data_IF_742905487275
#
_entry.id   IF_742905487275
#
_cell.length_a   1.000
_cell.length_b   1.000
_cell.length_c   1.000
_cell.angle_alpha   90.00
_cell.angle_beta   90.00
_cell.angle_gamma   90.00
#
_symmetry.space_group_name_H-M   'P 1'
#
loop_
_entity.id
_entity.type
_entity.pdbx_description
1 polymer ?
#
# COMPACT_ATOMS: atom_id res chain seq x y z
N UNK A 1 19.88 -6.10 -47.68
CA UNK A 1 19.11 -6.21 -46.74
C UNK A 1 20.48 -5.75 -45.31
N UNK A 2 19.23 -4.66 -44.96
CA UNK A 2 19.97 -4.19 -43.38
C UNK A 2 19.79 -5.27 -42.44
N UNK A 3 20.70 -5.60 -41.17
CA UNK A 3 20.49 -6.50 -39.99
C UNK A 3 20.41 -5.23 -38.77
N UNK A 4 19.17 -5.30 -38.89
CA UNK A 4 18.59 -4.60 -37.44
C UNK A 4 19.22 -5.03 -36.22
N UNK A 5 19.88 -4.87 -35.38
CA UNK A 5 20.49 -5.63 -34.23
C UNK A 5 19.40 -5.30 -33.20
N UNK A 6 18.98 -6.19 -33.04
CA UNK A 6 17.80 -6.47 -31.70
C UNK A 6 18.63 -6.03 -30.48
N UNK A 7 17.46 -5.49 -29.49
CA UNK A 7 17.52 -5.27 -28.26
C UNK A 7 17.75 -6.16 -27.35
N UNK A 8 18.05 -6.24 -26.26
CA UNK A 8 17.61 -7.42 -25.40
C UNK A 8 16.40 -8.55 -25.28
N UNK A 9 15.20 -7.53 -24.91
CA UNK A 9 13.98 -7.35 -24.63
C UNK A 9 13.57 -8.19 -26.25
N UNK A 10 13.47 -7.58 -27.32
CA UNK A 10 13.30 -8.08 -28.53
C UNK A 10 14.11 -9.59 -29.34
N UNK A 11 15.08 -9.67 -28.62
CA UNK A 11 15.95 -10.88 -28.93
C UNK A 11 15.04 -12.12 -27.87
N UNK A 12 14.75 -12.00 -26.89
CA UNK A 12 14.26 -12.67 -26.15
C UNK A 12 12.63 -13.56 -26.53
N UNK A 13 12.01 -12.27 -26.99
CA UNK A 13 10.76 -12.69 -27.95
C UNK A 13 11.24 -13.42 -29.00
N UNK A 14 12.14 -12.79 -29.68
CA UNK A 14 12.45 -13.50 -30.76
C UNK A 14 12.70 -15.25 -30.43
N UNK A 15 13.23 -15.27 -29.76
CA UNK A 15 14.17 -16.36 -29.24
C UNK A 15 12.45 -17.03 -29.00
N UNK A 16 11.67 -17.00 -28.26
CA UNK A 16 10.55 -17.30 -27.75
C UNK A 16 9.85 -17.94 -28.66
N UNK A 17 9.10 -16.50 -29.71
CA UNK A 17 8.76 -16.55 -31.06
C UNK A 17 8.98 -18.08 -32.01
N UNK A 18 10.03 -18.07 -32.05
CA UNK A 18 10.52 -18.88 -33.11
C UNK A 18 10.21 -20.55 -32.23
N UNK A 19 9.73 -21.08 -31.71
CA UNK A 19 9.27 -22.13 -30.88
C UNK A 19 8.29 -22.33 -31.56
N UNK A 20 7.40 -21.49 -32.25
CA UNK A 20 6.28 -21.25 -32.92
C UNK A 20 5.67 -21.37 -34.31
N UNK A 21 5.28 -22.00 -35.12
CA UNK A 21 5.15 -22.41 -36.35
C UNK A 21 3.68 -21.09 -36.71
N UNK A 22 4.11 -19.83 -36.75
CA UNK A 22 3.51 -18.58 -37.04
C UNK A 22 3.77 -18.19 -38.11
N UNK A 23 2.36 -17.60 -39.03
CA UNK A 23 2.77 -16.30 -40.09
C UNK A 23 2.31 -15.05 -39.43
N UNK A 24 3.24 -14.31 -39.82
CA UNK A 24 2.92 -12.92 -39.24
C UNK A 24 1.57 -12.04 -40.37
N UNK A 25 0.25 -11.78 -40.63
CA UNK A 25 -0.27 -10.70 -41.70
C UNK A 25 -0.68 -9.45 -41.14
N UNK A 26 -0.18 -8.64 -41.82
CA UNK A 26 -0.55 -7.44 -41.89
C UNK A 26 -2.17 -7.60 -41.81
N UNK A 27 -3.26 -6.75 -40.58
CA UNK A 27 -4.14 -5.94 -40.85
C UNK A 27 -4.51 -4.87 -40.70
N UNK A 28 -4.96 -4.13 -41.80
CA UNK A 28 -4.92 -2.55 -41.82
C UNK A 28 -6.15 -2.76 -41.09
N UNK A 29 -6.42 -1.13 -39.77
CA UNK A 29 -7.01 -0.95 -39.16
C UNK A 29 -8.18 -1.24 -38.79
N UNK A 30 -9.06 -0.84 -40.17
CA UNK A 30 -10.48 -1.37 -40.05
C UNK A 30 -10.96 -2.49 -40.02
N UNK A 31 -9.95 -4.00 -39.95
CA UNK A 31 -10.30 -5.25 -40.32
C UNK A 31 -9.61 -5.87 -38.90
N UNK A 32 -9.01 -5.10 -37.99
CA UNK A 32 -8.10 -5.31 -36.96
C UNK A 32 -9.57 -5.08 -35.53
N UNK A 33 -10.25 -5.16 -35.46
CA UNK A 33 -11.67 -4.83 -34.63
C UNK A 33 -11.64 -5.59 -33.39
N UNK A 34 -10.62 -6.77 -33.51
CA UNK A 34 -10.26 -7.60 -32.10
C UNK A 34 -9.31 -7.07 -30.91
N UNK A 35 -8.10 -6.55 -31.14
CA UNK A 35 -7.53 -6.09 -30.56
C UNK A 35 -8.12 -5.01 -29.91
N UNK A 36 -8.72 -4.24 -30.88
CA UNK A 36 -9.50 -2.84 -30.12
C UNK A 36 -10.97 -3.26 -29.48
N UNK A 37 -11.04 -4.24 -29.78
CA UNK A 37 -12.26 -4.36 -28.32
C UNK A 37 -11.65 -4.82 -27.28
N UNK A 38 -10.08 -4.80 -26.56
CA UNK A 38 -9.61 -5.31 -25.62
C UNK A 38 -8.65 -4.00 -25.70
N UNK A 39 -8.71 -2.58 -26.44
CA UNK A 39 -8.21 -2.03 -26.26
C UNK A 39 -9.51 -0.64 -25.59
N UNK A 40 -8.68 0.05 -24.62
CA UNK A 40 -9.76 1.21 -24.07
C UNK A 40 -10.60 1.39 -24.77
N UNK A 41 -11.83 1.54 -24.82
CA UNK A 41 -12.52 1.67 -26.17
C UNK A 41 -12.90 3.36 -25.81
N UNK A 42 -12.56 4.10 -26.75
CA UNK A 42 -12.34 5.44 -27.18
C UNK A 42 -13.76 6.05 -27.26
N UNK A 43 -14.82 5.37 -27.16
CA UNK A 43 -15.84 5.29 -27.10
C UNK A 43 -16.61 5.49 -26.06
N UNK A 44 -15.82 4.93 -24.68
CA UNK A 44 -16.16 5.13 -23.66
C UNK A 44 -15.48 6.50 -22.64
N UNK A 45 -14.53 7.10 -23.08
CA UNK A 45 -13.67 8.25 -22.53
C UNK A 45 -13.97 9.24 -23.27
N UNK A 46 -14.61 10.32 -22.81
CA UNK A 46 -15.12 11.91 -23.83
C UNK A 46 -13.57 12.31 -24.00
N UNK A 47 -12.75 12.53 -25.40
CA UNK A 47 -12.26 13.44 -25.52
C UNK A 47 -11.70 15.06 -24.81
N UNK A 48 -12.50 15.29 -23.72
CA UNK A 48 -12.89 16.47 -22.73
C UNK A 48 -14.57 16.38 -22.23
N UNK A 49 -14.01 16.95 -21.06
CA UNK A 49 -15.14 16.87 -20.29
C UNK A 49 -15.36 16.26 -18.89
N UNK A 50 -16.28 16.68 -18.11
CA UNK A 50 -16.67 15.92 -16.59
C UNK A 50 -17.79 14.63 -16.97
N UNK A 51 -18.11 14.54 -18.08
CA UNK A 51 -19.40 14.01 -18.31
C UNK A 51 -19.22 12.44 -18.43
N UNK A 52 -18.16 11.93 -18.17
CA UNK A 52 -17.77 10.21 -17.46
C UNK A 52 -18.86 9.64 -16.58
N UNK A 53 -19.43 10.16 -15.35
CA UNK A 53 -20.69 9.51 -14.79
C UNK A 53 -21.89 9.63 -15.72
N UNK A 54 -22.20 10.28 -16.55
CA UNK A 54 -23.31 10.58 -16.94
C UNK A 54 -23.68 9.77 -17.95
N UNK A 55 -22.70 8.83 -18.87
CA UNK A 55 -22.88 8.46 -20.12
C UNK A 55 -22.68 6.53 -19.67
N UNK A 56 -22.09 6.55 -18.42
CA UNK A 56 -21.26 5.11 -18.29
C UNK A 56 -21.54 5.09 -16.74
N UNK A 57 -23.28 4.89 -15.91
CA UNK A 57 -23.35 5.17 -14.98
C UNK A 57 -23.59 3.51 -14.39
N UNK A 58 -23.19 2.44 -14.88
CA UNK A 58 -22.99 1.34 -14.01
C UNK A 58 -21.50 0.95 -13.97
N UNK A 59 -20.40 1.71 -14.54
CA UNK A 59 -19.12 1.28 -14.75
C UNK A 59 -18.41 1.66 -13.19
N UNK A 60 -18.83 2.74 -12.76
CA UNK A 60 -18.32 3.32 -11.29
C UNK A 60 -19.65 2.87 -10.16
N UNK A 61 -19.59 1.89 -9.75
CA UNK A 61 -19.52 1.35 -8.92
C UNK A 61 -18.74 1.50 -7.69
N UNK A 62 -18.19 2.40 -7.04
CA UNK A 62 -17.76 2.54 -5.82
C UNK A 62 -17.56 1.39 -5.43
N UNK A 63 -17.21 0.45 -5.54
CA UNK A 63 -17.47 -0.86 -4.49
C UNK A 63 -16.65 -1.36 -2.99
N UNK A 64 -16.51 0.39 -2.63
CA UNK A 64 -16.03 0.72 -0.97
C UNK A 64 -16.67 2.08 -0.39
N UNK A 65 -17.63 1.79 0.07
CA UNK A 65 -18.31 3.53 0.12
C UNK A 65 -17.04 4.02 0.95
N UNK A 66 -17.42 5.35 1.24
CA UNK A 66 -15.72 5.74 2.06
C UNK A 66 -16.43 5.42 3.67
N UNK A 67 -17.25 5.49 3.85
CA UNK A 67 -17.83 5.55 5.49
C UNK A 67 -17.52 3.71 5.66
N UNK A 68 -17.20 2.99 4.46
CA UNK A 68 -16.73 1.21 4.83
C UNK A 68 -14.93 1.59 4.81
N UNK A 69 -14.52 2.44 4.28
CA UNK A 69 -13.22 2.32 4.27
C UNK A 69 -12.45 3.49 6.20
N UNK A 70 -12.96 4.14 6.59
CA UNK A 70 -13.21 4.14 7.80
C UNK A 70 -12.21 3.39 9.04
N UNK A 71 -13.58 2.18 8.72
CA UNK A 71 -13.92 1.04 9.52
C UNK A 71 -13.04 0.07 8.57
N UNK A 72 -12.52 0.45 7.41
CA UNK A 72 -11.21 -0.53 7.01
C UNK A 72 -9.89 -0.51 7.42
N UNK A 73 -9.51 0.77 7.89
CA UNK A 73 -8.34 1.18 8.24
C UNK A 73 -7.59 -0.05 8.83
N UNK A 74 -8.08 0.14 10.41
CA UNK A 74 -8.25 -1.00 11.82
C UNK A 74 -8.26 -1.99 11.31
N UNK A 75 -9.43 -2.07 10.25
CA UNK A 75 -9.57 -3.59 10.03
C UNK A 75 -8.65 -4.05 9.03
N UNK A 76 -7.98 -3.50 8.05
CA UNK A 76 -6.95 -4.11 6.96
C UNK A 76 -5.76 -3.70 7.89
N UNK A 77 -5.36 -3.26 8.71
CA UNK A 77 -4.69 -3.76 9.97
C UNK A 77 -4.94 -5.23 10.79
N UNK A 78 -6.00 -5.50 11.26
CA UNK A 78 -6.38 -6.69 11.47
C UNK A 78 -6.65 -8.01 11.03
N UNK A 79 -6.79 -7.56 9.38
CA UNK A 79 -6.33 -8.63 8.51
C UNK A 79 -4.92 -8.66 8.21
N UNK A 80 -4.01 -8.01 8.04
CA UNK A 80 -2.43 -7.95 7.75
C UNK A 80 -2.09 -8.62 8.88
N UNK A 81 -1.96 -7.93 10.49
CA UNK A 81 -1.57 -8.21 11.15
C UNK A 81 -2.08 -9.23 12.34
N UNK A 82 -0.91 -10.16 12.20
CA UNK A 82 -1.21 -11.43 13.00
C UNK A 82 -1.16 -11.00 14.31
N UNK A 83 -2.53 -11.65 15.23
CA UNK A 83 -2.54 -11.75 16.46
C UNK A 83 -1.62 -11.13 17.60
N UNK A 84 -0.47 -11.46 17.53
CA UNK A 84 0.48 -11.81 17.96
C UNK A 84 1.31 -9.91 18.43
N UNK A 85 1.29 -9.41 17.16
CA UNK A 85 1.84 -7.99 16.88
C UNK A 85 0.84 -7.27 17.80
N UNK A 86 -0.31 -7.49 17.91
CA UNK A 86 -1.54 -6.49 18.47
C UNK A 86 -1.19 -6.50 20.00
N UNK A 87 -0.86 -8.30 20.28
CA UNK A 87 -0.57 -8.26 21.74
C UNK A 87 0.61 -7.89 22.46
N UNK A 88 1.68 -7.63 21.55
CA UNK A 88 3.32 -7.23 21.57
C UNK A 88 2.81 -5.41 21.53
N UNK A 89 2.21 -5.16 20.67
CA UNK A 89 1.98 -3.58 21.33
C UNK A 89 1.15 -3.13 22.49
N UNK A 90 0.54 -3.89 23.21
CA UNK A 90 -0.66 -3.54 23.97
C UNK A 90 0.03 -4.07 25.42
N UNK A 91 0.71 -4.78 25.42
CA UNK A 91 1.85 -5.04 26.38
C UNK A 91 2.54 -4.27 26.48
N UNK A 92 3.35 -4.13 25.25
CA UNK A 92 3.90 -2.68 25.31
C UNK A 92 3.67 -1.17 25.68
N UNK A 93 2.06 -0.99 25.72
CA UNK A 93 1.78 0.46 25.71
C UNK A 93 1.26 0.15 27.06
N UNK A 94 0.75 -1.17 27.83
CA UNK A 94 0.96 -1.10 29.39
C UNK A 94 1.84 -0.58 30.12
N UNK A 95 3.12 -1.14 29.59
CA UNK A 95 4.58 -0.35 30.12
C UNK A 95 4.74 0.82 30.36
N UNK A 96 4.17 1.05 29.10
CA UNK A 96 4.95 2.98 28.97
C UNK A 96 4.62 3.86 30.01
N UNK A 97 4.74 4.76 30.89
CA UNK A 97 4.26 5.47 31.33
C UNK A 97 3.31 6.88 31.36
N UNK A 98 3.85 7.58 29.94
CA UNK A 98 3.20 8.16 29.30
C UNK A 98 1.98 7.98 28.48
N UNK A 99 1.91 6.84 28.04
CA UNK A 99 0.75 6.44 27.78
C UNK A 99 -0.41 5.95 28.36
N UNK A 100 0.02 5.87 29.64
CA UNK A 100 -0.98 5.80 30.91
C UNK A 100 -1.42 7.04 31.20
N UNK A 101 -0.81 8.45 31.13
CA UNK A 101 -1.36 9.49 31.65
C UNK A 101 -1.90 9.82 30.32
N UNK A 102 -1.64 9.46 29.37
CA UNK A 102 -2.38 9.96 27.84
C UNK A 102 -3.80 9.49 28.25
N UNK A 103 -4.35 7.60 28.34
CA UNK A 103 -4.83 7.15 28.90
C UNK A 103 -5.94 7.93 29.89
N UNK A 104 -5.57 8.02 31.13
CA UNK A 104 -6.33 8.79 32.09
C UNK A 104 -6.88 10.49 31.70
N UNK A 105 -6.15 10.82 30.93
CA UNK A 105 -7.18 11.89 30.57
C UNK A 105 -7.82 11.76 29.23
N UNK A 106 -7.54 11.10 28.61
CA UNK A 106 -8.93 10.77 27.65
C UNK A 106 -9.96 10.14 28.12
N UNK A 107 -9.72 9.32 29.38
CA UNK A 107 -10.90 8.69 29.48
C UNK A 107 -11.96 9.55 30.91
N UNK A 108 -11.19 10.68 31.18
CA UNK A 108 -11.42 11.96 31.77
C UNK A 108 -12.22 12.48 30.93
N UNK A 109 -12.47 12.59 29.46
CA UNK A 109 -12.97 12.91 28.74
C UNK A 109 -12.54 14.32 28.20
N UNK A 110 -10.65 14.84 28.82
CA UNK A 110 -10.10 15.82 28.17
C UNK A 110 -9.66 15.13 26.52
N UNK A 111 -9.93 16.25 25.74
CA UNK A 111 -9.24 16.22 24.38
C UNK A 111 -7.79 16.45 24.60
N UNK A 112 -6.74 15.67 24.29
CA UNK A 112 -5.70 15.39 24.94
C UNK A 112 -4.67 15.25 23.32
N UNK A 113 -5.10 16.73 22.40
CA UNK A 113 -4.35 16.73 21.08
C UNK A 113 -5.15 15.61 20.12
N UNK A 114 -4.42 15.47 18.85
CA UNK A 114 -4.76 14.11 18.22
C UNK A 114 -4.72 13.04 18.02
N UNK A 115 -4.70 12.53 19.64
CA UNK A 115 -5.12 11.10 20.46
C UNK A 115 -6.66 10.37 20.64
N UNK A 116 -6.81 9.91 20.30
CA UNK A 116 -7.46 8.44 20.37
C UNK A 116 -7.51 7.11 20.60
N UNK A 117 -8.92 6.89 21.75
CA UNK A 117 -8.07 5.96 22.13
C UNK A 117 -9.59 5.29 21.54
N UNK A 118 -8.95 3.47 21.25
CA UNK A 118 -9.62 2.48 20.28
C UNK A 118 -10.05 1.28 21.91
N UNK A 119 -11.17 1.59 22.53
CA UNK A 119 -11.95 0.68 23.71
C UNK A 119 -11.74 -0.97 23.44
N UNK A 120 -12.21 -0.91 21.97
CA UNK A 120 -12.34 -2.42 21.80
C UNK A 120 -10.91 -3.33 21.74
N UNK A 121 -9.74 -2.76 21.58
CA UNK A 121 -8.30 -3.43 21.14
C UNK A 121 -7.25 -2.66 21.95
N UNK A 122 -7.90 -2.26 22.86
CA UNK A 122 -6.77 -1.21 24.04
C UNK A 122 -5.63 -0.44 22.88
N UNK A 123 -5.60 0.09 22.01
CA UNK A 123 -4.98 0.84 21.57
C UNK A 123 -4.73 2.25 21.28
N UNK A 124 -3.57 2.91 21.41
CA UNK A 124 -3.91 4.47 21.13
C UNK A 124 -3.44 4.46 19.70
N UNK A 125 -4.52 5.79 19.32
CA UNK A 125 -4.26 6.24 18.19
C UNK A 125 -3.65 7.31 18.12
N UNK A 126 -3.23 8.04 16.97
CA UNK A 126 -2.52 9.19 16.92
C UNK A 126 -2.85 9.88 15.51
N UNK A 127 -3.90 10.67 15.03
CA UNK A 127 -4.51 11.01 14.02
C UNK A 127 -4.96 10.00 12.60
N UNK A 128 -5.62 8.53 13.33
CA UNK A 128 -6.22 7.37 12.86
C UNK A 128 -4.88 6.40 12.82
N UNK A 129 -3.70 6.44 13.16
CA UNK A 129 -2.37 5.74 13.00
C UNK A 129 -2.28 5.05 14.65
N UNK A 130 -1.78 3.87 14.41
CA UNK A 130 -1.81 2.82 15.78
C UNK A 130 -0.33 3.43 16.25
N UNK A 131 -0.41 4.06 17.59
CA UNK A 131 0.82 4.38 18.19
C UNK A 131 1.66 2.87 18.59
N UNK A 132 2.94 3.03 18.44
CA UNK A 132 3.84 2.34 18.84
C UNK A 132 5.50 3.21 19.83
N UNK A 133 5.02 1.70 21.00
CA UNK A 133 5.71 3.06 22.11
C UNK A 133 7.08 2.38 21.65
N UNK A 134 8.03 3.52 22.40
CA UNK A 134 9.46 3.62 22.55
C UNK A 134 9.99 2.13 22.92
N UNK A 135 10.12 1.26 21.98
CA UNK A 135 10.14 -0.22 22.49
C UNK A 135 10.98 -0.83 20.99
N UNK A 136 12.50 -0.29 21.15
CA UNK A 136 13.14 -1.06 19.79
C UNK A 136 12.81 -2.37 19.18
N UNK A 137 12.49 -3.42 19.91
CA UNK A 137 12.26 -4.65 19.57
C UNK A 137 11.20 -4.50 18.44
N UNK A 138 10.10 -4.15 18.90
CA UNK A 138 8.93 -4.12 18.06
C UNK A 138 8.93 -3.16 17.30
N UNK A 139 9.79 -1.70 17.08
CA UNK A 139 9.63 -0.97 15.63
C UNK A 139 10.26 -1.88 14.97
N UNK A 140 11.57 -2.48 15.42
CA UNK A 140 12.30 -3.42 14.25
C UNK A 140 11.38 -4.55 13.64
N UNK A 141 10.36 -5.13 14.37
CA UNK A 141 10.13 -6.47 13.85
C UNK A 141 9.02 -5.64 12.86
N UNK A 142 8.18 -4.53 13.33
CA UNK A 142 7.27 -4.04 11.95
C UNK A 142 8.36 -3.56 10.79
N UNK A 143 8.89 -2.93 10.79
CA UNK A 143 9.84 -2.59 9.75
C UNK A 143 10.45 -3.61 9.21
N UNK A 144 10.92 -4.92 9.63
CA UNK A 144 11.52 -6.28 8.50
C UNK A 144 10.30 -6.94 8.47
N UNK A 145 8.81 -6.91 8.98
CA UNK A 145 7.63 -7.14 8.22
C UNK A 145 7.07 -6.85 6.67
N UNK A 146 7.19 -5.28 7.29
CA UNK A 146 7.07 -4.72 6.01
C UNK A 146 8.39 -4.14 4.62
N UNK A 147 9.69 -4.24 4.97
CA UNK A 147 10.89 -3.91 4.13
C UNK A 147 11.25 -5.31 3.97
N UNK A 148 11.73 -6.58 4.78
CA UNK A 148 12.04 -7.73 4.46
C UNK A 148 11.05 -8.79 4.10
N UNK A 149 10.18 -8.30 3.78
CA UNK A 149 8.82 -9.42 3.13
C UNK A 149 9.26 -9.80 1.47
N UNK A 150 9.45 -10.39 1.29
CA UNK A 150 10.04 -11.14 -0.08
C UNK A 150 8.63 -10.28 -0.97
N UNK A 151 7.13 -10.66 -0.71
CA UNK A 151 6.44 -9.34 -1.36
C UNK A 151 6.17 -8.35 -1.36
N UNK A 152 7.30 -7.45 -0.64
CA UNK A 152 7.13 -6.35 -0.60
C UNK A 152 7.93 -5.31 -1.42
N UNK A 153 9.01 -6.67 -1.80
CA UNK A 153 10.12 -6.74 -2.80
C UNK A 153 11.54 -5.28 -2.30
N UNK A 154 11.47 -4.55 -0.84
CA UNK A 154 12.96 -4.16 -0.43
C UNK A 154 12.48 -2.80 -0.88
N UNK A 155 11.41 -2.03 -0.64
CA UNK A 155 10.84 -0.77 -0.93
C UNK A 155 12.07 0.25 -0.09
N UNK A 156 12.63 1.39 -1.20
CA UNK A 156 13.29 2.49 -1.23
C UNK A 156 12.49 3.02 0.16
N UNK A 157 13.73 4.21 0.63
CA UNK A 157 13.26 4.78 2.14
C UNK A 157 11.99 5.59 2.21
N UNK A 158 11.64 6.62 1.15
CA UNK A 158 10.66 6.94 1.15
C UNK A 158 9.09 5.92 0.54
N UNK A 159 9.14 5.05 0.35
CA UNK A 159 8.12 4.23 -0.03
C UNK A 159 7.93 3.51 1.21
N UNK A 160 8.99 3.20 2.09
CA UNK A 160 8.72 2.22 3.35
C UNK A 160 7.81 3.79 3.97
N UNK A 161 8.41 4.45 4.28
CA UNK A 161 8.25 5.50 5.03
C UNK A 161 6.48 5.83 5.12
N UNK A 162 6.37 5.83 3.53
CA UNK A 162 4.56 6.04 3.35
C UNK A 162 3.63 5.15 3.28
N UNK A 163 4.04 3.61 3.55
CA UNK A 163 3.93 2.52 3.79
C UNK A 163 3.04 2.31 5.43
N UNK A 164 4.83 2.86 5.98
CA UNK A 164 4.58 2.79 7.14
C UNK A 164 3.65 4.21 8.11
N UNK A 165 3.55 4.93 7.34
CA UNK A 165 3.27 6.14 8.34
C UNK A 165 1.28 5.92 8.00
N UNK A 166 1.17 5.40 6.80
CA UNK A 166 -0.35 4.90 6.87
C UNK A 166 -1.10 4.42 8.01
N UNK A 167 -0.57 3.25 8.36
CA UNK A 167 -0.71 2.63 10.01
C UNK A 167 -0.72 2.88 10.81
N UNK A 168 1.22 3.44 11.38
CA UNK A 168 1.62 3.47 12.39
C UNK A 168 1.98 4.91 12.48
N UNK A 169 2.42 5.08 13.97
CA UNK A 169 3.30 6.15 14.33
C UNK A 169 3.93 5.74 15.75
N UNK A 170 5.13 6.15 15.67
CA UNK A 170 6.13 6.47 16.61
C UNK A 170 7.06 7.86 16.77
N UNK A 171 7.42 8.12 17.87
CA UNK A 171 8.65 9.24 18.23
C UNK A 171 9.69 8.89 17.05
N UNK A 172 10.47 10.11 16.26
CA UNK A 172 11.64 9.75 15.57
C UNK A 172 11.28 8.56 14.26
N UNK A 173 10.09 8.05 14.11
CA UNK A 173 9.62 7.67 13.16
C UNK A 173 10.73 7.40 11.73
N UNK A 174 11.07 8.32 10.95
CA UNK A 174 11.34 8.69 9.54
C UNK A 174 12.76 8.33 9.86
N UNK A 175 13.52 8.61 11.23
CA UNK A 175 15.45 8.53 11.50
C UNK A 175 15.17 7.22 11.61
N UNK A 176 14.78 6.43 12.37
CA UNK A 176 14.95 4.93 12.57
C UNK A 176 14.72 4.42 10.89
N UNK A 177 13.83 4.53 10.64
CA UNK A 177 13.35 4.05 9.04
C UNK A 177 14.57 4.18 8.02
N UNK A 178 15.01 5.53 8.14
CA UNK A 178 16.05 5.79 6.98
C UNK A 178 17.28 5.19 7.51
N UNK A 179 17.60 5.08 8.80
CA UNK A 179 18.80 4.07 9.34
C UNK A 179 18.56 2.55 8.52
N UNK A 180 17.37 1.94 9.06
CA UNK A 180 17.21 0.59 8.78
C UNK A 180 17.32 0.51 7.60
N UNK A 181 16.44 1.07 6.40
CA UNK A 181 16.56 1.01 5.26
C UNK A 181 17.95 1.31 4.40
N UNK A 182 19.03 2.47 4.81
CA UNK A 182 19.86 2.31 4.67
C UNK A 182 21.28 1.17 4.81
N UNK A 183 20.68 0.47 5.86
CA UNK A 183 21.60 -0.55 6.45
C UNK A 183 21.33 -1.89 5.82
N UNK A 184 20.26 -1.72 4.91
CA UNK A 184 19.79 -3.11 3.97
C UNK A 184 20.68 -3.51 3.13
N UNK A 185 21.62 -4.97 3.60
CA UNK A 185 22.46 -5.04 2.45
C UNK A 185 21.84 -5.80 1.18
N UNK A 186 20.44 -5.82 1.12
CA UNK A 186 19.72 -6.25 -0.31
C UNK A 186 19.18 -5.21 -1.40
N UNK A 187 19.25 -3.67 -0.68
CA UNK A 187 19.13 -2.60 -1.29
C UNK A 187 20.14 -2.35 -1.94
#
# INVERSE_FOLDING_TARGET
MSFKVLNFCQARWAEFLSEFNFSITYLPGRLATLPDALSPQDNVYPERGVDFISRNPQSFHQILKQNEIKESRIFSIRVAVFSDLVYQIQNALWQDKDYKEILKKLERGESVSDYTHEHQEKLLLFKDRVVIPSNHELQLDILQKRHDSLLAGHPGQEKTLQLLKRDFYWAGMNQIIKDYVSSCKKC
#
